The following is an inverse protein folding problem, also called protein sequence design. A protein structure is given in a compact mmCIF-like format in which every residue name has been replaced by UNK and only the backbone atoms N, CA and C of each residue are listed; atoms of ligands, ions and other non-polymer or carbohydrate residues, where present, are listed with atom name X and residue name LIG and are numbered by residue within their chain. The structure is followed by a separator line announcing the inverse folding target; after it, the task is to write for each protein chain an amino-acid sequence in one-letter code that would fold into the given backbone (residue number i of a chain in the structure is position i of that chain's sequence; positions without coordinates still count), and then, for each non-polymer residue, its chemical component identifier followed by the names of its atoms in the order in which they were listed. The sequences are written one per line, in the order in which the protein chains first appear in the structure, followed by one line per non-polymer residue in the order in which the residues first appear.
data_IF_957840615049
#
_entry.id   IF_957840615049
#
_cell.length_a   1.000
_cell.length_b   1.000
_cell.length_c   1.000
_cell.angle_alpha   90.00
_cell.angle_beta   90.00
_cell.angle_gamma   90.00
#
_symmetry.space_group_name_H-M   'P 1'
#
loop_
_entity.id
_entity.type
_entity.pdbx_description
1 polymer ?
#
# COMPACT_ATOMS: atom_id res chain seq x y z
N UNK A 1 -1.06 -7.81 27.70
CA UNK A 1 -0.02 -8.99 27.77
C UNK A 1 0.84 -8.58 26.55
N UNK A 2 0.01 -8.74 25.73
CA UNK A 2 1.40 -8.62 24.37
C UNK A 2 1.61 -6.90 23.70
N UNK A 3 0.32 -6.48 23.50
CA UNK A 3 -0.12 -5.02 23.27
C UNK A 3 0.64 -4.39 24.85
N UNK A 4 1.08 -4.39 25.74
CA UNK A 4 1.53 -3.45 26.73
C UNK A 4 3.02 -3.78 26.78
N UNK A 5 3.03 -4.98 26.09
CA UNK A 5 5.00 -5.18 25.83
C UNK A 5 5.33 -3.90 24.42
N UNK A 6 4.72 -4.25 23.75
CA UNK A 6 5.21 -3.74 22.86
C UNK A 6 5.09 -2.16 22.53
N UNK A 7 3.78 -1.41 23.33
CA UNK A 7 3.46 -0.35 23.74
C UNK A 7 4.81 0.38 24.41
N UNK A 8 5.43 -0.45 25.35
CA UNK A 8 6.46 -0.41 26.55
C UNK A 8 7.76 -0.09 26.03
N UNK A 9 8.09 -0.73 25.32
CA UNK A 9 8.88 -0.92 23.75
C UNK A 9 9.00 0.24 23.43
N UNK A 10 8.34 0.42 22.57
CA UNK A 10 7.51 1.77 22.15
C UNK A 10 8.06 3.35 22.61
N UNK A 11 7.62 3.01 23.95
CA UNK A 11 7.39 4.09 24.85
C UNK A 11 8.78 4.38 25.19
N UNK A 12 9.78 3.14 25.74
CA UNK A 12 11.09 3.13 25.81
C UNK A 12 12.27 3.79 24.31
N UNK A 13 11.92 3.37 23.63
CA UNK A 13 12.64 3.75 21.91
C UNK A 13 12.16 5.58 22.00
N UNK A 14 10.90 6.12 22.56
CA UNK A 14 10.72 7.44 22.59
C UNK A 14 11.91 8.16 23.49
N UNK A 15 12.14 7.15 24.66
CA UNK A 15 13.15 7.75 25.56
C UNK A 15 14.35 7.69 25.15
N UNK A 16 14.09 6.96 24.52
CA UNK A 16 16.21 6.52 24.12
C UNK A 16 16.33 7.73 23.03
N UNK A 17 15.65 8.45 22.13
CA UNK A 17 15.38 9.23 21.57
C UNK A 17 15.80 10.47 21.20
N UNK A 18 15.23 11.06 22.45
CA UNK A 18 14.98 11.63 23.67
C UNK A 18 16.19 12.19 24.47
N UNK A 19 16.65 11.01 24.94
CA UNK A 19 17.75 11.03 25.39
C UNK A 19 17.39 10.91 26.60
N UNK A 20 16.83 10.30 27.64
CA UNK A 20 15.90 10.23 28.80
C UNK A 20 16.23 9.15 29.63
N UNK A 21 16.99 8.76 30.52
CA UNK A 21 16.88 8.03 31.82
C UNK A 21 15.46 8.13 32.05
N UNK A 22 15.22 6.66 32.70
CA UNK A 22 14.32 6.35 34.12
C UNK A 22 14.01 7.37 34.97
N UNK A 23 14.98 7.36 35.49
CA UNK A 23 15.50 8.37 36.57
C UNK A 23 14.74 10.19 35.86
N UNK A 24 15.29 10.56 34.92
CA UNK A 24 14.82 11.97 34.13
C UNK A 24 13.60 11.97 33.79
N UNK A 25 13.24 10.94 32.89
CA UNK A 25 12.01 10.61 32.42
C UNK A 25 10.92 10.61 33.49
N UNK A 26 11.23 9.65 34.63
CA UNK A 26 10.33 9.46 35.82
C UNK A 26 10.00 11.06 36.36
N UNK A 27 11.20 12.08 36.70
CA UNK A 27 11.04 13.31 37.28
C UNK A 27 10.25 13.96 36.38
N UNK A 28 10.56 14.51 35.32
CA UNK A 28 9.31 15.48 34.11
C UNK A 28 8.06 14.76 34.15
N UNK A 29 7.72 13.43 34.04
CA UNK A 29 6.27 13.19 34.00
C UNK A 29 6.15 13.10 35.76
N UNK A 30 6.52 13.31 36.62
CA UNK A 30 6.09 13.57 37.95
C UNK A 30 5.91 12.19 38.77
N UNK A 31 6.41 11.22 38.21
CA UNK A 31 5.85 10.05 38.77
C UNK A 31 7.33 9.17 39.35
N UNK A 32 6.66 7.95 39.67
CA UNK A 32 7.88 7.25 40.50
C UNK A 32 8.31 6.40 38.94
N UNK A 33 10.27 6.37 39.22
CA UNK A 33 11.10 5.61 38.51
C UNK A 33 10.37 4.12 37.98
N UNK A 34 9.71 3.51 39.43
CA UNK A 34 9.00 2.09 39.24
C UNK A 34 7.90 1.94 38.96
N UNK A 35 7.22 3.06 38.80
CA UNK A 35 6.00 3.37 38.31
C UNK A 35 6.13 3.07 36.14
N UNK A 36 7.08 4.26 35.79
CA UNK A 36 7.98 3.66 34.52
C UNK A 36 8.54 2.78 34.36
N UNK A 37 9.28 1.85 35.23
CA UNK A 37 9.95 0.63 34.42
C UNK A 37 8.61 -0.01 34.50
N UNK A 38 7.29 -0.14 35.02
CA UNK A 38 6.73 -1.18 34.86
C UNK A 38 5.50 -0.68 33.47
N UNK A 39 5.37 0.24 33.54
CA UNK A 39 4.57 0.95 31.74
C UNK A 39 5.96 0.02 30.86
N UNK A 40 6.82 0.42 30.73
CA UNK A 40 7.89 0.16 29.81
C UNK A 40 8.05 -1.74 29.98
N UNK A 41 8.02 -2.28 31.30
CA UNK A 41 8.23 -3.71 30.75
C UNK A 41 6.44 -4.30 30.68
N UNK A 42 5.89 -3.38 29.89
CA UNK A 42 4.24 -4.04 29.63
C UNK A 42 3.86 -4.61 31.36
N UNK A 43 4.19 -4.23 32.05
CA UNK A 43 3.70 -4.65 33.40
C UNK A 43 2.21 -4.35 34.09
N UNK A 44 2.12 -2.88 33.41
CA UNK A 44 0.87 -2.24 33.48
C UNK A 44 0.72 -1.44 32.15
N UNK A 45 -0.70 -0.86 31.72
CA UNK A 45 -0.89 -0.09 30.75
C UNK A 45 -0.58 1.35 30.43
N UNK A 46 0.53 1.96 30.06
CA UNK A 46 0.31 3.58 30.03
C UNK A 46 -0.61 4.10 30.39
N UNK A 47 -1.22 5.25 31.40
CA UNK A 47 -2.38 5.48 31.39
C UNK A 47 -2.58 6.87 30.28
N UNK A 48 -3.36 7.38 29.82
CA UNK A 48 -3.74 8.24 28.31
C UNK A 48 -3.13 9.49 28.74
N UNK A 49 -3.56 10.10 30.43
CA UNK A 49 -3.38 11.07 30.77
C UNK A 49 -1.82 11.27 30.77
N UNK A 50 -1.11 10.21 31.31
CA UNK A 50 0.32 10.36 31.40
C UNK A 50 0.91 10.56 29.88
N UNK A 51 0.80 10.03 28.47
CA UNK A 51 0.66 10.53 27.64
C UNK A 51 0.41 11.83 27.03
N UNK A 52 -0.65 12.23 27.37
CA UNK A 52 -1.17 13.86 26.93
C UNK A 52 0.10 14.44 27.87
N UNK A 53 0.57 14.22 29.17
CA UNK A 53 1.69 14.97 29.41
C UNK A 53 2.35 15.07 29.11
N UNK A 54 3.12 13.82 28.63
CA UNK A 54 4.28 13.37 27.61
C UNK A 54 4.62 13.93 26.67
N UNK A 55 3.00 14.51 25.78
CA UNK A 55 2.67 14.95 24.06
C UNK A 55 3.11 16.56 24.71
N UNK A 56 3.13 17.25 26.28
CA UNK A 56 2.74 18.50 26.53
C UNK A 56 4.68 19.08 26.99
N UNK A 57 5.19 18.15 27.28
CA UNK A 57 6.74 18.88 27.52
C UNK A 57 7.44 18.40 26.66
N UNK A 58 7.44 16.93 25.74
CA UNK A 58 8.20 16.31 25.04
C UNK A 58 8.00 17.12 23.60
N UNK A 59 8.72 17.08 22.52
CA UNK A 59 8.03 17.32 21.11
C UNK A 59 7.79 16.04 20.32
N UNK A 60 7.16 15.13 21.19
CA UNK A 60 6.16 13.68 20.40
C UNK A 60 4.89 14.20 20.76
N UNK A 61 4.37 13.38 19.60
CA UNK A 61 2.32 13.70 19.30
C UNK A 61 1.71 12.41 20.08
N UNK A 62 1.02 12.21 20.78
CA UNK A 62 0.06 11.15 21.38
C UNK A 62 -0.08 10.17 20.64
N UNK A 63 0.15 10.39 18.95
CA UNK A 63 0.32 9.22 18.24
C UNK A 63 1.33 8.26 18.32
N UNK A 64 2.46 8.63 18.66
CA UNK A 64 3.58 8.20 18.85
C UNK A 64 3.96 7.04 19.82
N UNK A 65 2.86 7.03 20.56
CA UNK A 65 3.13 6.11 21.93
C UNK A 65 2.12 4.86 21.15
N UNK A 66 0.97 4.67 20.56
CA UNK A 66 0.21 4.00 20.11
C UNK A 66 0.61 2.83 18.82
N UNK A 67 0.77 1.77 19.16
CA UNK A 67 1.27 0.70 18.00
C UNK A 67 0.74 0.06 17.02
N UNK A 68 0.58 -0.46 16.26
CA UNK A 68 -0.54 -0.90 15.48
C UNK A 68 -1.22 -2.62 16.10
N UNK A 69 -2.19 -2.49 16.69
CA UNK A 69 -3.11 -3.75 16.75
C UNK A 69 -2.46 -5.26 16.00
N UNK A 70 -1.95 -5.99 16.56
CA UNK A 70 -1.96 -7.08 15.71
C UNK A 70 -3.48 -8.15 15.48
N UNK A 71 -4.32 -8.10 14.58
CA UNK A 71 -5.44 -8.97 14.28
C UNK A 71 -5.49 -10.38 13.37
N UNK A 72 -4.18 -10.34 13.26
CA UNK A 72 -3.77 -11.44 12.17
C UNK A 72 -2.12 -12.14 12.56
N UNK A 73 -2.62 -12.62 14.03
CA UNK A 73 -1.21 -13.19 14.83
C UNK A 73 -0.55 -14.40 14.08
N UNK A 74 -1.30 -15.34 13.34
CA UNK A 74 -1.00 -16.53 12.89
C UNK A 74 -0.70 -16.53 11.48
N UNK A 75 -0.94 -15.02 11.04
CA UNK A 75 -0.42 -14.55 9.91
C UNK A 75 -1.19 -14.20 8.77
N UNK A 76 -2.52 -14.96 8.79
CA UNK A 76 -3.52 -14.77 7.64
C UNK A 76 -4.75 -14.47 8.63
N UNK A 77 -5.78 -13.89 8.15
CA UNK A 77 -7.30 -13.60 8.61
C UNK A 77 -8.48 -13.82 7.29
N UNK A 78 -8.66 -14.41 7.63
CA UNK A 78 -9.81 -15.14 7.02
C UNK A 78 -11.62 -14.55 7.02
N UNK A 79 -12.00 -13.83 6.54
CA UNK A 79 -13.96 -13.73 6.57
C UNK A 79 -14.23 -14.11 5.07
N UNK A 80 -15.27 -14.66 5.68
CA UNK A 80 -16.40 -15.76 5.41
C UNK A 80 -17.48 -15.02 4.53
N UNK A 81 -17.89 -15.26 3.46
CA UNK A 81 -18.93 -14.54 2.69
C UNK A 81 -20.28 -14.40 3.49
N UNK A 82 -20.34 -15.24 5.09
CA UNK A 82 -21.66 -14.96 5.34
C UNK A 82 -21.24 -13.50 6.23
N UNK A 83 -19.94 -13.16 6.48
CA UNK A 83 -19.51 -11.94 7.27
C UNK A 83 -19.49 -10.52 6.31
N UNK A 84 -19.24 -11.00 4.91
CA UNK A 84 -19.42 -9.75 4.29
C UNK A 84 -20.63 -9.85 3.53
N UNK A 85 -21.62 -10.93 3.77
CA UNK A 85 -23.43 -10.48 3.87
C UNK A 85 -23.38 -9.50 4.67
N UNK A 86 -23.06 -9.92 6.22
CA UNK A 86 -23.74 -9.23 7.40
C UNK A 86 -23.22 -7.51 7.58
N UNK A 87 -22.18 -7.19 6.74
CA UNK A 87 -21.98 -5.89 5.99
C UNK A 87 -22.69 -5.42 5.12
N UNK A 88 -23.49 -5.69 4.79
CA UNK A 88 -23.65 -5.38 3.49
C UNK A 88 -24.85 -3.97 3.45
N UNK A 89 -24.78 -3.24 2.84
CA UNK A 89 -25.71 -1.38 3.08
C UNK A 89 -25.89 -1.21 0.88
N UNK A 90 -27.14 -0.96 1.28
CA UNK A 90 -27.68 0.06 0.16
C UNK A 90 -27.52 0.79 0.10
N UNK A 91 -26.60 1.79 -0.83
CA UNK A 91 -26.57 3.47 -1.09
C UNK A 91 -27.27 3.71 -1.91
N UNK A 92 -28.08 4.68 -1.96
CA UNK A 92 -28.59 5.50 -3.12
C UNK A 92 -27.46 6.41 -3.36
N UNK A 93 -28.01 6.73 -5.03
CA UNK A 93 -27.77 7.97 -5.44
C UNK A 93 -28.42 8.59 -6.73
N UNK A 94 -28.97 9.89 -6.45
CA UNK A 94 -29.75 10.03 -7.31
C UNK A 94 -31.30 10.02 -7.02
N UNK A 95 -31.32 9.61 -5.66
CA UNK A 95 -32.94 9.16 -5.30
C UNK A 95 -32.89 7.35 -5.23
N UNK A 96 -32.22 6.70 -5.88
CA UNK A 96 -32.58 5.02 -6.21
C UNK A 96 -31.18 4.78 -5.57
N UNK A 97 -31.23 3.03 -5.59
CA UNK A 97 -30.17 2.18 -5.44
C UNK A 97 -29.70 2.45 -6.01
N UNK A 98 -28.30 2.43 -6.11
CA UNK A 98 -27.03 2.57 -7.18
C UNK A 98 -26.17 1.65 -6.78
N UNK A 99 -25.83 1.53 -5.52
CA UNK A 99 -24.92 0.00 -5.02
C UNK A 99 -25.18 -0.40 -3.77
N UNK A 100 -24.68 -1.87 -4.23
CA UNK A 100 -24.95 -2.61 -2.65
C UNK A 100 -23.26 -2.86 -2.19
N UNK A 101 -22.68 -2.45 -1.36
CA UNK A 101 -21.29 -2.33 -0.49
C UNK A 101 -21.30 -4.02 0.75
N UNK A 102 -19.96 -4.48 0.36
CA UNK A 102 -19.85 -5.50 1.01
C UNK A 102 -18.42 -5.67 1.09
N UNK A 103 -18.27 -5.18 2.46
CA UNK A 103 -16.96 -5.74 3.44
C UNK A 103 -16.20 -6.89 2.96
N UNK A 104 -15.14 -6.80 2.83
CA UNK A 104 -14.09 -8.07 2.73
C UNK A 104 -13.12 -8.03 3.66
N UNK A 105 -12.35 -9.25 3.55
CA UNK A 105 -10.82 -9.41 4.51
C UNK A 105 -10.00 -8.07 4.67
N UNK A 106 -9.86 -7.66 5.79
CA UNK A 106 -9.58 -6.19 6.25
C UNK A 106 -8.53 -6.66 7.51
N UNK A 107 -7.07 -5.95 7.33
CA UNK A 107 -6.09 -6.39 8.56
C UNK A 107 -6.07 -4.70 8.83
N UNK A 108 -6.10 -4.22 10.59
CA UNK A 108 -5.39 -3.01 11.07
C UNK A 108 -3.79 -3.16 10.79
N UNK A 109 -3.28 -3.96 10.67
CA UNK A 109 -1.82 -4.23 10.25
C UNK A 109 -1.64 -3.93 8.73
N UNK A 110 -2.71 -3.28 7.74
CA UNK A 110 -2.49 -3.46 6.17
C UNK A 110 -2.95 -2.20 5.85
N UNK A 111 -2.54 -1.96 4.63
CA UNK A 111 -3.35 -0.64 3.79
C UNK A 111 -4.40 -1.21 2.73
N UNK A 112 -4.58 -2.53 2.78
CA UNK A 112 -6.30 -2.63 2.24
C UNK A 112 -7.58 -2.06 3.04
N UNK A 113 -8.42 -1.61 2.06
CA UNK A 113 -9.83 -1.32 1.89
C UNK A 113 -10.68 -1.67 0.81
N UNK A 114 -10.49 -3.00 0.74
CA UNK A 114 -11.31 -3.97 -0.72
C UNK A 114 -12.66 -4.14 -0.33
N UNK A 115 -13.69 -3.75 -1.23
CA UNK A 115 -15.34 -3.52 -1.07
C UNK A 115 -15.39 -4.49 -2.26
N UNK A 116 -16.09 -5.43 -1.87
CA UNK A 116 -17.58 -6.25 -2.69
C UNK A 116 -18.18 -5.27 -3.87
N UNK A 117 -18.80 -4.84 -4.64
CA UNK A 117 -19.58 -3.68 -4.92
C UNK A 117 -20.64 -4.69 -6.06
N UNK A 118 -21.60 -4.65 -5.54
CA UNK A 118 -23.25 -4.70 -6.99
C UNK A 118 -23.43 -3.47 -7.50
N UNK A 119 -23.39 -3.50 -8.95
CA UNK A 119 -23.90 -2.61 -9.68
C UNK A 119 -25.59 -2.42 -9.67
N UNK A 120 -26.16 -1.90 -8.95
CA UNK A 120 -28.08 -1.71 -9.42
C UNK A 120 -28.32 -0.75 -10.31
N UNK A 121 -27.64 0.04 -10.78
CA UNK A 121 -28.12 0.95 -11.82
C UNK A 121 -27.27 -0.11 -13.10
N UNK A 122 -28.57 -0.43 -13.73
CA UNK A 122 -28.74 -0.83 -14.85
C UNK A 122 -28.74 0.61 -16.47
N UNK A 123 -27.87 0.61 -17.37
CA UNK A 123 -27.76 1.12 -18.65
C UNK A 123 -28.49 0.68 -19.90
N UNK A 124 -29.11 1.25 -20.23
CA UNK A 124 -29.41 0.70 -21.59
C UNK A 124 -27.96 1.40 -23.16
N UNK A 125 -27.50 2.09 -22.76
CA UNK A 125 -26.15 2.65 -23.57
C UNK A 125 -25.05 2.97 -23.11
N UNK A 126 -23.88 2.83 -23.49
CA UNK A 126 -22.50 3.31 -23.27
C UNK A 126 -21.96 4.52 -23.03
N UNK A 127 -23.02 5.63 -23.03
CA UNK A 127 -22.61 6.65 -23.29
C UNK A 127 -22.58 7.41 -21.93
N UNK A 128 -21.00 7.64 -22.04
CA UNK A 128 -20.57 8.54 -20.38
C UNK A 128 -20.67 9.92 -19.75
N UNK A 129 -21.75 10.45 -20.83
CA UNK A 129 -22.72 12.06 -20.40
C UNK A 129 -23.82 11.22 -19.95
N UNK A 130 -24.65 10.00 -19.58
CA UNK A 130 -26.07 9.32 -19.08
C UNK A 130 -26.46 10.77 -17.79
N UNK A 131 -27.55 11.06 -17.74
CA UNK A 131 -27.47 11.77 -16.54
C UNK A 131 -28.15 10.86 -15.36
N UNK A 132 -28.42 9.56 -15.96
CA UNK A 132 -28.25 8.79 -15.30
C UNK A 132 -27.36 8.08 -14.46
N UNK A 133 -26.24 8.66 -14.54
CA UNK A 133 -25.19 8.23 -14.12
C UNK A 133 -24.51 8.88 -12.64
N UNK A 134 -24.66 8.33 -11.44
CA UNK A 134 -23.94 9.05 -10.35
C UNK A 134 -22.45 8.93 -10.09
N UNK A 135 -21.99 10.27 -10.12
CA UNK A 135 -20.13 9.87 -10.21
C UNK A 135 -20.19 10.20 -8.71
N UNK A 136 -18.58 9.87 -8.38
CA UNK A 136 -18.20 10.35 -7.10
C UNK A 136 -17.23 11.33 -7.73
N UNK A 137 -16.78 12.03 -6.26
CA UNK A 137 -15.47 12.73 -6.72
C UNK A 137 -14.11 12.44 -6.49
N UNK A 138 -13.83 10.93 -7.18
CA UNK A 138 -12.61 10.69 -6.69
C UNK A 138 -12.37 10.21 -5.28
N UNK A 139 -11.45 9.48 -5.02
CA UNK A 139 -11.49 9.42 -3.57
C UNK A 139 -9.56 9.24 -3.39
N UNK A 140 -9.24 9.20 -2.14
CA UNK A 140 -7.84 9.17 -1.61
C UNK A 140 -6.83 7.84 -2.23
N UNK A 141 -7.74 7.05 -1.78
CA UNK A 141 -7.08 5.05 -2.05
C UNK A 141 -6.58 5.25 -3.44
N UNK A 142 -5.91 4.64 -3.98
CA UNK A 142 -5.64 4.00 -5.03
C UNK A 142 -6.76 2.88 -5.11
N UNK A 143 -6.50 2.37 -6.33
CA UNK A 143 -8.10 1.36 -7.05
C UNK A 143 -7.41 0.51 -7.73
N UNK A 144 -7.01 -0.52 -7.07
CA UNK A 144 -7.38 -1.92 -8.50
C UNK A 144 -8.38 -2.02 -8.45
N UNK A 145 -9.14 -2.93 -9.75
CA UNK A 145 -10.41 -3.56 -9.45
C UNK A 145 -10.46 -4.33 -10.57
N UNK A 146 -11.36 -5.69 -10.29
CA UNK A 146 -11.76 -6.73 -10.96
C UNK A 146 -13.03 -6.90 -11.19
N UNK A 147 -13.52 -6.89 -12.59
CA UNK A 147 -14.91 -7.06 -13.23
C UNK A 147 -15.27 -8.37 -12.62
N UNK A 148 -16.86 -8.97 -12.57
CA UNK A 148 -17.43 -9.76 -12.60
C UNK A 148 -19.01 -9.23 -13.43
N UNK A 149 -19.31 -10.09 -14.72
CA UNK A 149 -20.22 -9.82 -15.34
C UNK A 149 -20.57 -8.60 -16.17
N UNK A 150 -21.36 -8.33 -16.67
CA UNK A 150 -21.52 -7.26 -17.53
C UNK A 150 -21.26 -5.54 -17.00
N UNK A 151 -20.44 -5.15 -16.62
CA UNK A 151 -20.25 -3.68 -15.95
C UNK A 151 -19.38 -3.03 -16.95
N UNK A 152 -20.22 -1.70 -17.01
CA UNK A 152 -19.96 -0.33 -17.81
C UNK A 152 -18.56 0.37 -16.25
N UNK A 153 -17.27 0.60 -16.52
CA UNK A 153 -16.72 1.08 -16.11
C UNK A 153 -16.64 3.03 -16.40
N UNK A 154 -17.14 3.93 -15.88
CA UNK A 154 -17.17 4.89 -16.28
C UNK A 154 -15.47 5.93 -15.13
N UNK A 155 -14.98 6.68 -16.32
CA UNK A 155 -14.18 7.72 -15.33
C UNK A 155 -13.39 9.39 -16.21
N UNK A 156 -13.47 10.51 -15.31
CA UNK A 156 -13.32 11.61 -16.08
C UNK A 156 -12.36 11.80 -15.80
N UNK A 157 -11.12 12.10 -16.40
CA UNK A 157 -10.50 12.99 -16.86
C UNK A 157 -9.68 14.26 -18.15
N UNK A 158 -8.95 15.39 -17.39
CA UNK A 158 -9.31 16.09 -18.29
C UNK A 158 -10.25 16.58 -18.91
N UNK A 159 -11.13 16.89 -18.35
CA UNK A 159 -12.62 16.89 -18.36
C UNK A 159 -13.68 16.68 -19.43
N UNK A 160 -13.24 15.37 -19.71
CA UNK A 160 -13.80 14.24 -20.50
C UNK A 160 -14.16 13.14 -19.62
N UNK A 161 -15.25 12.82 -19.83
CA UNK A 161 -15.94 11.27 -19.65
C UNK A 161 -15.35 10.53 -20.93
N UNK A 162 -15.10 9.28 -20.05
CA UNK A 162 -15.33 7.96 -20.66
C UNK A 162 -15.76 6.83 -20.36
N UNK A 163 -16.05 5.44 -20.79
CA UNK A 163 -16.67 4.89 -20.82
C UNK A 163 -16.06 3.00 -21.28
N UNK A 164 -15.54 2.48 -20.85
CA UNK A 164 -14.91 1.04 -20.87
C UNK A 164 -16.35 -0.03 -20.27
N UNK A 165 -16.23 -1.04 -21.58
CA UNK A 165 -16.93 -2.28 -21.34
C UNK A 165 -16.15 -3.39 -20.96
N UNK A 166 -16.70 -3.19 -19.59
CA UNK A 166 -16.01 -4.78 -19.19
C UNK A 166 -16.48 -5.86 -19.13
N UNK A 167 -15.84 -6.77 -18.91
CA UNK A 167 -16.69 -8.29 -18.79
C UNK A 167 -15.86 -9.12 -17.70
N UNK A 168 -16.24 -10.15 -17.24
CA UNK A 168 -16.03 -11.02 -15.91
C UNK A 168 -14.50 -11.41 -16.74
N UNK A 169 -12.99 -10.91 -15.71
CA UNK A 169 -11.92 -11.21 -15.76
C UNK A 169 -11.00 -10.08 -15.86
N UNK A 170 -11.56 -9.05 -17.16
CA UNK A 170 -10.92 -8.01 -17.19
C UNK A 170 -10.81 -7.50 -15.49
N UNK A 171 -9.97 -5.91 -15.75
CA UNK A 171 -9.46 -5.48 -14.66
C UNK A 171 -8.67 -3.97 -14.94
N UNK A 172 -9.01 -3.13 -13.91
CA UNK A 172 -8.30 -1.68 -13.98
C UNK A 172 -7.65 -1.18 -12.92
N UNK A 173 -7.31 -0.27 -13.07
CA UNK A 173 -6.04 0.87 -12.21
C UNK A 173 -6.46 2.04 -12.39
N UNK A 174 -6.83 2.84 -11.86
CA UNK A 174 -6.97 4.22 -11.38
C UNK A 174 -6.48 4.56 -10.23
N UNK A 175 -5.79 5.68 -10.69
CA UNK A 175 -5.19 6.69 -9.60
C UNK A 175 -6.44 7.68 -8.78
N UNK A 176 -6.07 8.13 -7.63
CA UNK A 176 -6.21 9.12 -6.40
C UNK A 176 -7.07 10.15 -7.35
N UNK A 177 -8.11 10.23 -6.65
CA UNK A 177 -9.03 11.64 -7.12
C UNK A 177 -9.10 11.68 -8.28
N UNK A 178 -9.43 10.53 -9.25
CA UNK A 178 -10.27 10.58 -10.47
C UNK A 178 -11.80 10.22 -10.07
N UNK A 179 -13.00 11.09 -10.56
CA UNK A 179 -13.73 10.94 -10.32
C UNK A 179 -14.11 9.51 -11.35
N UNK A 180 -15.35 8.92 -10.75
CA UNK A 180 -15.15 7.24 -11.47
C UNK A 180 -16.70 6.85 -10.68
N UNK A 181 -17.41 6.31 -11.87
CA UNK A 181 -18.53 5.54 -11.60
C UNK A 181 -18.42 4.12 -12.39
N UNK A 182 -19.87 3.32 -12.11
CA UNK A 182 -19.72 1.75 -12.53
C UNK A 182 -21.59 1.64 -13.15
N UNK A 183 -22.24 0.79 -13.58
CA UNK A 183 -23.02 0.53 -13.77
C UNK A 183 -22.98 -0.73 -14.84
N UNK A 184 -24.59 -1.53 -14.71
CA UNK A 184 -24.41 -2.84 -14.93
C UNK A 184 -25.06 -2.33 -16.76
N UNK A 185 -24.41 -2.85 -17.95
CA UNK A 185 -25.12 -2.81 -18.95
C UNK A 185 -26.16 -3.70 -18.91
N UNK A 186 -27.02 -3.05 -19.36
CA UNK A 186 -28.35 -4.68 -20.03
C UNK A 186 -28.18 -5.32 -20.79
N UNK A 187 -28.92 -6.65 -19.90
CA UNK A 187 -28.39 -7.95 -20.78
C UNK A 187 -29.93 -8.84 -20.82
N UNK A 188 -29.62 -10.39 -21.51
CA UNK A 188 -30.76 -10.57 -21.61
C UNK A 188 -30.88 -11.32 -20.53
N UNK A 189 -29.70 -12.22 -19.77
CA UNK A 189 -29.54 -12.90 -18.97
C UNK A 189 -30.52 -12.33 -17.17
N UNK A 190 -30.39 -10.77 -17.35
CA UNK A 190 -30.96 -9.69 -16.34
C UNK A 190 -30.01 -9.75 -14.94
N UNK A 191 -28.42 -10.09 -15.29
CA UNK A 191 -27.46 -10.38 -14.33
C UNK A 191 -27.33 -8.85 -13.59
N UNK A 192 -26.89 -8.76 -12.75
CA UNK A 192 -26.33 -7.20 -12.05
C UNK A 192 -24.58 -7.82 -12.40
N UNK A 193 -24.05 -7.22 -12.63
CA UNK A 193 -22.39 -6.92 -12.67
C UNK A 193 -21.85 -6.34 -11.23
N UNK A 194 -20.63 -6.90 -11.21
CA UNK A 194 -20.27 -7.00 -9.64
C UNK A 194 -18.67 -6.40 -9.71
N UNK A 195 -17.87 -5.87 -9.18
CA UNK A 195 -16.57 -5.46 -8.87
C UNK A 195 -15.88 -5.81 -7.61
N UNK A 196 -14.77 -6.29 -7.36
CA UNK A 196 -13.99 -6.63 -6.14
C UNK A 196 -13.04 -5.11 -6.59
N UNK A 197 -13.59 -4.00 -5.83
CA UNK A 197 -13.12 -2.51 -5.86
C UNK A 197 -11.52 -2.79 -4.62
N UNK A 198 -10.94 -3.17 -5.20
CA UNK A 198 -9.52 -3.30 -4.20
C UNK A 198 -9.07 -2.06 -3.94
N UNK A 199 -9.14 -1.23 -3.08
CA UNK A 199 -8.54 -0.27 -2.74
C UNK A 199 -7.75 -0.03 -1.97
N UNK A 200 -6.53 0.50 -1.82
CA UNK A 200 -5.54 0.69 -0.96
C UNK A 200 -4.47 1.93 -0.73
N UNK A 201 -4.28 2.35 0.22
CA UNK A 201 -3.06 3.16 0.53
C UNK A 201 -1.41 2.67 0.11
N UNK A 202 -0.73 3.89 0.02
CA UNK A 202 0.90 3.61 -0.04
C UNK A 202 1.47 4.55 0.55
N UNK A 203 2.47 5.41 0.10
CA UNK A 203 3.10 5.96 1.29
C UNK A 203 2.49 7.34 1.65
N UNK A 204 1.91 7.75 0.80
CA UNK A 204 0.75 9.10 1.47
C UNK A 204 0.12 8.85 2.50
N UNK A 205 0.02 7.67 3.15
CA UNK A 205 -0.94 7.48 3.91
C UNK A 205 -0.25 7.35 5.02
N UNK A 206 -0.68 7.81 6.43
CA UNK A 206 -0.37 8.16 7.75
C UNK A 206 0.58 9.23 7.83
N UNK A 207 2.03 9.17 8.08
CA UNK A 207 2.79 9.95 8.49
C UNK A 207 3.29 11.29 7.48
N UNK A 208 3.47 10.79 6.42
CA UNK A 208 3.80 11.57 5.32
C UNK A 208 2.16 12.42 4.87
N UNK A 209 1.06 12.02 5.30
CA UNK A 209 -0.11 12.82 5.06
C UNK A 209 -0.01 13.55 6.10
N UNK A 210 -0.13 13.31 7.41
CA UNK A 210 0.25 14.33 8.70
C UNK A 210 0.94 15.28 8.48
N UNK A 211 1.99 14.91 8.01
CA UNK A 211 3.51 16.07 7.83
C UNK A 211 3.07 17.13 7.04
N UNK A 212 2.49 16.84 5.13
CA UNK A 212 1.65 17.38 4.47
C UNK A 212 0.94 18.25 4.94
N UNK A 213 -0.42 17.81 6.10
CA UNK A 213 -1.30 18.58 6.62
C UNK A 213 -0.89 19.73 7.11
N UNK A 214 0.35 19.54 8.21
CA UNK A 214 1.48 20.83 8.73
C UNK A 214 1.85 21.62 7.98
N UNK A 215 2.45 20.91 7.12
CA UNK A 215 2.84 21.82 5.77
C UNK A 215 2.11 23.11 5.41
N UNK A 216 0.71 22.58 4.71
CA UNK A 216 0.15 23.54 4.25
C UNK A 216 -0.07 23.42 2.55
N UNK A 217 -0.78 23.79 2.47
CA UNK A 217 -1.03 23.81 0.78
C UNK A 217 0.45 24.17 -0.43
N UNK A 218 0.90 25.24 0.38
CA UNK A 218 1.66 26.40 -0.66
C UNK A 218 3.33 25.40 -0.15
N UNK A 219 3.86 24.86 0.76
CA UNK A 219 4.89 24.68 1.27
C UNK A 219 5.03 23.05 0.42
N UNK A 220 3.66 22.74 0.86
CA UNK A 220 3.52 21.30 0.23
C UNK A 220 3.47 20.98 -1.75
N UNK A 221 3.25 22.38 -2.02
CA UNK A 221 3.56 22.14 -3.53
C UNK A 221 5.02 22.25 -3.64
N UNK A 222 5.56 22.52 -3.43
CA UNK A 222 7.00 22.65 -3.47
C UNK A 222 7.47 21.25 -3.43
N UNK A 223 6.93 19.98 -2.73
CA UNK A 223 7.70 18.93 -3.18
C UNK A 223 7.06 18.30 -4.58
N UNK A 224 5.99 18.87 -5.29
CA UNK A 224 5.83 18.18 -6.36
C UNK A 224 6.93 18.15 -7.72
N UNK A 225 6.98 16.80 -7.80
CA UNK A 225 8.03 16.47 -9.12
C UNK A 225 7.13 16.97 -10.47
N UNK A 226 7.76 17.74 -11.33
CA UNK A 226 7.29 18.38 -12.89
C UNK A 226 7.17 16.84 -13.29
N UNK A 227 6.70 15.80 -13.92
CA UNK A 227 6.23 14.87 -14.86
C UNK A 227 5.79 15.25 -16.32
N UNK A 228 5.85 16.54 -16.84
CA UNK A 228 5.59 16.61 -18.01
C UNK A 228 6.70 15.94 -18.67
N UNK A 229 7.29 15.97 -20.10
CA UNK A 229 7.82 15.40 -21.28
C UNK A 229 9.25 16.08 -20.85
N UNK A 230 10.41 15.24 -20.21
CA UNK A 230 11.51 15.27 -19.79
C UNK A 230 11.75 16.18 -18.50
N UNK A 231 10.57 16.59 -17.75
CA UNK A 231 11.01 17.80 -16.36
C UNK A 231 10.81 16.97 -15.45
N UNK A 232 11.05 15.80 -15.35
CA UNK A 232 11.49 15.28 -13.90
C UNK A 232 12.92 14.82 -13.15
N UNK A 233 13.90 14.43 -14.03
CA UNK A 233 15.27 14.11 -13.50
C UNK A 233 15.41 15.80 -13.18
N UNK A 234 14.92 16.90 -13.86
CA UNK A 234 15.66 18.32 -13.83
C UNK A 234 14.72 18.79 -12.28
N UNK A 235 13.55 18.19 -12.31
CA UNK A 235 13.21 18.60 -10.81
C UNK A 235 14.01 17.92 -9.41
N UNK A 236 14.14 16.89 -9.86
CA UNK A 236 14.94 15.85 -9.13
C UNK A 236 16.47 16.68 -8.38
N UNK A 237 16.96 16.32 -10.23
CA UNK A 237 18.57 17.45 -9.80
C UNK A 237 18.30 18.72 -9.15
N UNK A 238 17.65 19.74 -9.17
CA UNK A 238 17.32 21.10 -8.76
C UNK A 238 16.88 20.83 -7.56
N UNK A 239 15.99 19.46 -7.13
CA UNK A 239 15.58 19.72 -5.26
C UNK A 239 16.88 19.26 -4.71
N UNK A 240 17.91 18.41 -5.03
CA UNK A 240 19.05 18.00 -4.43
C UNK A 240 20.34 18.86 -4.42
N UNK A 241 20.23 19.55 -5.49
CA UNK A 241 21.37 20.72 -5.83
C UNK A 241 20.85 22.09 -4.50
N UNK A 242 19.45 22.08 -4.14
CA UNK A 242 18.79 23.01 -3.75
C UNK A 242 19.27 22.84 -2.11
N UNK A 243 19.20 21.50 -1.52
CA UNK A 243 19.36 21.53 -0.41
C UNK A 243 21.23 21.43 -0.10
N UNK A 244 21.94 21.51 -1.11
CA UNK A 244 23.36 22.16 -0.91
C UNK A 244 23.54 23.21 -0.97
N UNK A 245 22.47 24.35 -1.15
CA UNK A 245 22.46 25.89 -1.09
C UNK A 245 23.45 26.03 -2.53
N UNK A 246 23.65 25.02 -3.96
CA UNK A 246 24.37 24.99 -4.44
C UNK A 246 24.18 25.59 -6.07
N UNK A 247 24.53 26.97 -6.57
CA UNK A 247 24.22 27.43 -7.72
C UNK A 247 24.29 26.50 -8.67
N UNK A 248 23.45 27.00 -10.22
CA UNK A 248 23.44 26.28 -10.79
C UNK A 248 24.39 25.73 -12.45
N UNK A 249 25.30 27.30 -12.14
CA UNK A 249 26.71 27.39 -12.29
C UNK A 249 27.33 26.61 -12.05
N UNK A 250 27.85 26.59 -11.02
CA UNK A 250 28.74 25.90 -9.93
C UNK A 250 28.65 24.40 -10.20
N UNK A 251 27.22 23.79 -10.37
CA UNK A 251 27.22 22.34 -10.60
C UNK A 251 27.62 22.14 -12.45
N UNK A 252 27.07 23.27 -12.84
CA UNK A 252 27.97 22.96 -14.44
C UNK A 252 29.04 22.74 -14.35
N UNK A 253 29.49 23.75 -13.99
CA UNK A 253 31.16 23.87 -14.18
C UNK A 253 31.91 22.30 -13.40
N UNK A 254 31.28 21.81 -12.32
CA UNK A 254 31.56 21.30 -11.72
C UNK A 254 31.38 19.55 -12.21
N UNK A 255 30.28 19.57 -13.12
CA UNK A 255 30.39 18.05 -13.73
C UNK A 255 30.87 18.38 -15.23
N UNK A 256 31.03 19.67 -15.57
CA UNK A 256 31.50 19.43 -17.39
C UNK A 256 30.65 19.84 -18.22
N UNK A 257 29.39 20.03 -17.80
CA UNK A 257 28.56 20.80 -18.91
C UNK A 257 27.90 22.24 -18.72
N UNK A 258 27.91 22.82 -20.30
CA UNK A 258 27.41 23.81 -20.04
C UNK A 258 26.35 24.69 -19.43
N UNK A 259 26.18 25.66 -19.13
CA UNK A 259 25.25 26.35 -18.14
C UNK A 259 23.79 26.35 -18.51
N UNK A 260 23.65 26.95 -20.25
CA UNK A 260 22.42 26.82 -21.28
C UNK A 260 21.60 25.30 -20.76
N UNK A 261 22.87 24.00 -21.18
CA UNK A 261 22.19 22.51 -21.24
C UNK A 261 21.20 22.65 -19.93
N UNK A 262 22.30 22.70 -18.84
CA UNK A 262 21.86 22.16 -17.43
C UNK A 262 20.40 23.22 -16.71
N UNK A 263 20.39 24.46 -17.52
CA UNK A 263 19.30 25.16 -17.41
C UNK A 263 18.25 24.58 -18.07
N UNK A 264 18.45 23.84 -19.18
CA UNK A 264 17.11 23.38 -19.82
C UNK A 264 16.99 22.15 -19.43
N UNK A 265 17.73 21.12 -18.67
CA UNK A 265 17.55 20.66 -17.88
C UNK A 265 16.51 20.88 -16.88
N UNK A 266 17.01 21.33 -16.14
CA UNK A 266 16.10 21.83 -14.84
C UNK A 266 14.72 22.66 -15.10
N UNK A 267 14.84 23.13 -16.10
CA UNK A 267 13.84 23.64 -16.83
C UNK A 267 12.60 22.56 -17.54
N UNK A 268 13.00 21.38 -17.96
CA UNK A 268 11.77 20.38 -18.29
C UNK A 268 11.62 20.78 -19.90
N UNK A 269 12.91 20.94 -20.51
CA UNK A 269 12.44 21.63 -21.89
C UNK A 269 13.00 20.38 -23.02
N UNK A 270 12.11 19.43 -22.20
CA UNK A 270 12.24 18.07 -23.16
C UNK A 270 13.86 17.53 -23.34
N UNK A 271 14.82 17.99 -22.29
CA UNK A 271 15.84 17.11 -22.51
C UNK A 271 15.94 16.18 -21.16
N UNK A 272 16.18 14.64 -21.97
CA UNK A 272 16.48 13.63 -20.60
C UNK A 272 17.62 13.72 -20.73
N UNK A 273 18.66 14.04 -19.63
CA UNK A 273 20.06 13.22 -19.40
C UNK A 273 20.01 12.39 -19.43
N UNK A 274 21.99 12.25 -20.10
CA UNK A 274 21.92 10.50 -20.56
C UNK A 274 22.07 9.74 -19.10
N UNK A 275 22.18 8.54 -18.81
CA UNK A 275 22.42 7.94 -17.72
C UNK A 275 24.24 8.08 -17.16
N UNK A 276 25.04 8.23 -17.99
CA UNK A 276 26.45 8.97 -17.38
C UNK A 276 26.47 10.48 -16.85
N UNK A 277 25.66 10.94 -17.59
CA UNK A 277 25.31 12.71 -17.17
C UNK A 277 24.90 12.42 -15.93
N UNK A 278 24.04 12.20 -15.29
CA UNK A 278 22.85 11.68 -14.43
C UNK A 278 24.44 11.01 -12.92
N UNK A 279 25.28 10.28 -13.62
CA UNK A 279 25.85 9.69 -12.76
C UNK A 279 26.78 10.42 -12.58
N UNK A 280 27.45 11.25 -13.59
CA UNK A 280 28.15 12.85 -13.17
C UNK A 280 27.69 13.53 -12.32
N UNK A 281 26.32 14.24 -12.21
CA UNK A 281 25.32 15.18 -11.70
C UNK A 281 25.55 14.37 -10.00
N UNK A 282 24.89 13.22 -9.93
CA UNK A 282 24.76 12.69 -8.49
C UNK A 282 26.20 12.79 -7.84
N UNK A 283 27.33 12.23 -8.53
CA UNK A 283 28.41 12.66 -8.02
C UNK A 283 28.98 13.57 -7.42
N UNK A 284 28.32 14.96 -7.81
CA UNK A 284 28.89 16.47 -7.28
C UNK A 284 27.55 16.88 -6.62
N UNK A 285 26.17 16.05 -6.27
CA UNK A 285 25.39 16.32 -5.34
C UNK A 285 25.65 14.87 -4.50
N UNK A 286 26.53 14.17 -4.28
CA UNK A 286 26.37 13.31 -3.28
C UNK A 286 25.68 12.51 -3.16
N UNK A 287 24.50 12.12 -3.84
CA UNK A 287 23.80 11.02 -3.93
C UNK A 287 23.79 9.90 -4.94
N UNK A 288 22.83 8.97 -4.77
CA UNK A 288 22.59 7.76 -5.57
C UNK A 288 22.57 8.34 -6.98
N UNK A 289 22.70 7.69 -8.20
CA UNK A 289 22.17 7.97 -9.24
C UNK A 289 20.63 7.60 -9.64
N UNK A 290 20.30 6.62 -8.43
CA UNK A 290 19.05 6.19 -8.74
C UNK A 290 17.88 7.43 -8.22
N UNK A 291 18.55 8.16 -7.03
CA UNK A 291 17.76 9.54 -6.74
C UNK A 291 17.35 10.50 -7.62
N UNK A 292 18.10 10.43 -8.68
CA UNK A 292 17.97 11.08 -10.20
C UNK A 292 17.17 10.75 -11.24
N UNK A 293 17.14 9.51 -11.18
CA UNK A 293 16.27 8.68 -11.79
C UNK A 293 14.66 8.57 -11.15
N UNK A 294 13.73 9.36 -12.24
CA UNK A 294 12.32 9.53 -12.34
C UNK A 294 11.79 8.08 -12.06
N UNK A 295 10.60 8.33 -11.85
CA UNK A 295 9.72 6.75 -11.88
C UNK A 295 8.62 6.93 -13.30
N UNK A 296 8.91 6.25 -14.40
CA UNK A 296 8.14 6.47 -15.64
C UNK A 296 6.63 6.91 -15.61
N UNK A 297 6.14 8.48 -16.27
CA UNK A 297 4.76 8.62 -16.41
C UNK A 297 4.02 7.35 -17.11
N UNK A 298 2.96 7.58 -16.33
CA UNK A 298 2.18 6.60 -17.02
C UNK A 298 0.75 7.11 -17.06
N UNK A 299 -0.33 6.35 -18.00
CA UNK A 299 -1.69 6.95 -17.96
C UNK A 299 -2.05 6.89 -16.65
N UNK A 300 -3.32 7.84 -16.18
CA UNK A 300 -3.51 7.81 -14.94
C UNK A 300 -4.73 6.68 -14.48
N UNK A 301 -5.04 6.18 -15.72
CA UNK A 301 -6.08 4.98 -15.90
C UNK A 301 -5.38 4.39 -16.96
N UNK A 302 -5.82 2.56 -16.07
CA UNK A 302 -5.23 1.82 -16.75
C UNK A 302 -6.23 0.61 -16.98
N UNK A 303 -6.46 -0.20 -18.15
CA UNK A 303 -7.93 -1.25 -18.59
C UNK A 303 -6.83 -2.15 -18.95
N UNK A 304 -7.14 -3.45 -18.70
CA UNK A 304 -6.49 -4.70 -19.42
C UNK A 304 -7.60 -5.64 -19.58
N UNK A 305 -7.85 -6.17 -20.59
CA UNK A 305 -8.72 -7.03 -20.74
C UNK A 305 -8.44 -8.43 -20.67
N UNK A 306 -8.80 -9.35 -19.89
CA UNK A 306 -8.63 -10.47 -19.87
C UNK A 306 -7.82 -11.52 -20.48
N UNK A 307 -8.21 -11.29 -21.97
CA UNK A 307 -7.97 -11.97 -23.20
C UNK A 307 -6.32 -11.53 -23.30
N UNK A 308 -6.14 -10.10 -23.24
CA UNK A 308 -4.92 -9.29 -23.32
C UNK A 308 -3.72 -9.76 -22.24
N UNK A 309 -4.12 -9.97 -21.27
CA UNK A 309 -3.54 -10.64 -19.80
C UNK A 309 -2.48 -11.86 -19.81
N UNK A 310 -1.07 -11.82 -19.36
CA UNK A 310 -0.19 -12.16 -19.99
C UNK A 310 -0.21 -13.55 -18.70
N UNK A 311 -0.05 -14.61 -18.94
CA UNK A 311 -0.22 -15.58 -18.45
C UNK A 311 0.85 -17.11 -18.35
N UNK A 312 0.65 -17.32 -16.91
CA UNK A 312 2.10 -18.14 -17.16
C UNK A 312 2.02 -19.20 -16.32
N UNK A 313 2.55 -20.56 -15.87
CA UNK A 313 2.07 -21.79 -14.95
C UNK A 313 3.78 -21.63 -14.04
N UNK A 314 3.03 -22.08 -12.88
CA UNK A 314 3.65 -22.37 -11.80
C UNK A 314 3.71 -24.04 -10.77
N UNK A 315 4.91 -23.60 -10.38
CA UNK A 315 6.38 -23.64 -10.31
C UNK A 315 6.89 -23.45 -12.08
N UNK A 316 6.55 -24.57 -12.74
CA UNK A 316 6.72 -25.09 -13.89
C UNK A 316 5.62 -25.50 -14.62
N UNK A 317 5.89 -26.01 -15.51
CA UNK A 317 5.23 -26.18 -17.23
C UNK A 317 4.14 -27.73 -16.29
N UNK A 318 4.03 -27.95 -14.87
CA UNK A 318 3.23 -29.16 -14.52
C UNK A 318 1.83 -28.16 -14.30
N UNK A 319 2.04 -26.78 -14.24
CA UNK A 319 0.66 -25.92 -14.04
C UNK A 319 -0.11 -26.38 -12.99
N UNK A 320 0.37 -26.62 -11.89
CA UNK A 320 -0.19 -26.72 -10.59
C UNK A 320 -1.00 -25.31 -10.24
N UNK A 321 -0.24 -24.29 -10.48
CA UNK A 321 -0.87 -22.79 -10.54
C UNK A 321 -0.48 -22.30 -11.77
N UNK A 322 -1.70 -21.71 -12.40
CA UNK A 322 -1.93 -20.56 -13.81
C UNK A 322 -2.14 -18.93 -12.98
N UNK A 323 -1.07 -18.46 -13.39
CA UNK A 323 -1.43 -16.93 -13.02
C UNK A 323 -2.05 -16.34 -14.31
N UNK A 324 -2.16 -15.35 -14.12
CA UNK A 324 -3.24 -14.39 -14.91
C UNK A 324 -2.34 -13.04 -14.13
N UNK A 325 -1.90 -11.99 -14.99
CA UNK A 325 -1.46 -10.64 -14.72
C UNK A 325 -2.58 -10.16 -14.84
N UNK A 326 -2.78 -9.23 -13.89
CA UNK A 326 -4.17 -8.07 -14.37
C UNK A 326 -3.85 -6.62 -14.48
N UNK A 327 -4.23 -5.68 -14.39
CA UNK A 327 -4.13 -4.46 -14.58
C UNK A 327 -3.25 -4.22 -13.59
N UNK A 328 -1.88 -3.49 -14.12
CA UNK A 328 -0.63 -2.86 -13.07
C UNK A 328 -0.21 -1.65 -14.01
N UNK A 329 0.36 -0.87 -12.98
CA UNK A 329 1.00 0.37 -13.34
C UNK A 329 2.46 0.43 -12.76
N UNK A 330 3.33 0.63 -13.63
CA UNK A 330 4.61 1.07 -12.94
C UNK A 330 5.39 2.71 -11.84
N UNK A 331 3.89 3.29 -12.06
CA UNK A 331 4.02 3.91 -10.69
C UNK A 331 4.14 3.23 -8.93
N UNK A 332 3.57 2.32 -9.16
CA UNK A 332 2.79 1.14 -8.19
C UNK A 332 3.94 -0.10 -8.15
N UNK A 333 5.45 -0.29 -8.37
CA UNK A 333 5.76 -1.52 -8.85
C UNK A 333 6.01 -2.21 -7.80
N UNK A 334 5.31 -1.99 -6.90
CA UNK A 334 4.99 -3.19 -5.68
C UNK A 334 3.26 -3.23 -5.35
N UNK A 335 2.72 -2.92 -5.93
CA UNK A 335 1.30 -4.03 -6.26
C UNK A 335 0.84 -4.12 -7.44
N UNK A 336 0.44 -5.54 -7.56
CA UNK A 336 0.47 -6.94 -8.51
C UNK A 336 -1.09 -7.62 -8.02
N UNK A 337 -1.87 -7.11 -9.31
CA UNK A 337 -2.92 -8.15 -9.19
C UNK A 337 -3.25 -9.07 -10.01
N UNK A 338 -3.68 -10.48 -9.62
CA UNK A 338 -3.43 -11.64 -10.18
C UNK A 338 -4.17 -12.31 -10.23
N UNK A 339 -5.13 -13.08 -11.08
CA UNK A 339 -6.07 -14.37 -11.06
C UNK A 339 -5.17 -15.79 -11.18
N UNK A 340 -5.37 -16.26 -10.15
CA UNK A 340 -4.82 -17.58 -9.74
C UNK A 340 -5.57 -18.52 -9.89
N UNK A 341 -5.45 -19.72 -11.22
CA UNK A 341 -6.48 -20.92 -11.07
C UNK A 341 -4.99 -22.15 -10.61
N UNK A 342 -5.95 -22.65 -9.61
CA UNK A 342 -5.41 -24.02 -8.67
C UNK A 342 -6.09 -25.00 -9.21
N UNK A 343 -5.56 -25.96 -9.51
CA UNK A 343 -5.59 -27.45 -10.31
C UNK A 343 -5.03 -28.40 -9.05
N UNK A 344 -5.94 -29.56 -9.12
CA UNK A 344 -5.67 -30.77 -8.14
C UNK A 344 -4.36 -31.60 -8.42
N UNK A 345 -3.37 -31.48 -7.22
CA UNK A 345 -2.41 -32.06 -6.74
C UNK A 345 -1.82 -31.50 -5.94
N UNK A 346 -0.52 -32.16 -5.71
CA UNK A 346 0.84 -31.69 -5.03
C UNK A 346 0.87 -30.29 -5.08
N UNK A 347 1.39 -29.51 -3.94
CA UNK A 347 1.23 -27.70 -4.59
C UNK A 347 2.26 -27.45 -4.03
N UNK A 348 2.95 -26.13 -4.65
CA UNK A 348 4.01 -25.86 -4.49
C UNK A 348 4.08 -24.66 -3.54
N UNK A 349 4.75 -24.44 -2.55
CA UNK A 349 4.91 -23.25 -1.94
C UNK A 349 4.72 -21.71 -2.47
N UNK A 350 4.14 -20.86 -1.92
CA UNK A 350 4.52 -19.28 -2.37
C UNK A 350 4.54 -18.44 -1.34
N UNK A 351 5.50 -17.58 -1.56
CA UNK A 351 6.08 -16.36 -0.39
C UNK A 351 6.23 -15.07 -1.29
N UNK A 352 5.67 -14.12 -0.62
CA UNK A 352 6.30 -12.90 -0.92
C UNK A 352 6.49 -11.61 -0.27
N UNK A 353 7.09 -10.89 -0.18
CA UNK A 353 7.39 -9.31 0.84
C UNK A 353 6.47 -8.72 0.93
N UNK A 354 5.09 -9.09 0.00
CA UNK A 354 4.08 -7.59 0.21
C UNK A 354 2.91 -8.66 0.86
N UNK A 355 2.37 -7.44 1.58
CA UNK A 355 0.60 -7.62 2.26
C UNK A 355 -0.08 -8.73 0.75
N UNK A 356 -1.08 -9.50 1.52
CA UNK A 356 -1.79 -10.12 0.31
C UNK A 356 -3.27 -10.10 0.84
N UNK A 357 -4.17 -9.63 -0.57
CA UNK A 357 -5.51 -10.06 -0.09
C UNK A 357 -5.82 -10.92 -1.20
N UNK A 358 -6.90 -11.69 -0.80
CA UNK A 358 -7.12 -13.00 -1.79
C UNK A 358 -8.21 -13.52 -1.39
N UNK A 359 -9.38 -13.45 -2.45
CA UNK A 359 -10.62 -13.29 -2.80
C UNK A 359 -11.08 -15.15 -3.82
N UNK A 360 -11.64 -15.85 -3.12
CA UNK A 360 -12.30 -16.96 -4.15
C UNK A 360 -13.49 -16.35 -4.96
N UNK A 361 -13.12 -16.20 -5.86
CA UNK A 361 -14.07 -15.85 -6.98
C UNK A 361 -14.64 -17.13 -8.03
N UNK A 362 -13.95 -18.45 -7.71
CA UNK A 362 -14.65 -19.52 -8.02
C UNK A 362 -15.44 -20.05 -7.48
N UNK A 363 -16.26 -20.95 -8.10
CA UNK A 363 -17.30 -21.63 -7.44
C UNK A 363 -16.90 -23.24 -6.80
N UNK A 364 -15.96 -23.36 -6.28
CA UNK A 364 -15.12 -24.48 -5.57
C UNK A 364 -14.12 -23.98 -4.36
N UNK A 365 -14.58 -24.97 -3.57
CA UNK A 365 -13.33 -24.20 -2.08
C UNK A 365 -12.08 -24.52 -2.74
N UNK A 366 -11.10 -23.81 -1.76
CA UNK A 366 -9.66 -24.15 -2.14
C UNK A 366 -9.13 -23.98 -0.41
N UNK A 367 -8.42 -25.04 -0.18
CA UNK A 367 -7.58 -25.51 0.92
C UNK A 367 -6.35 -24.28 0.91
N UNK A 368 -6.43 -23.63 2.31
CA UNK A 368 -4.77 -22.73 2.10
C UNK A 368 -4.15 -23.35 3.09
N UNK A 369 -2.83 -23.86 3.31
CA UNK A 369 -2.03 -23.83 4.17
C UNK A 369 -0.91 -23.01 4.14
N UNK A 370 -0.47 -22.48 5.62
CA UNK A 370 0.26 -21.80 5.90
C UNK A 370 1.51 -22.30 7.18
N UNK A 371 2.12 -21.52 6.98
CA UNK A 371 3.29 -21.34 8.27
C UNK A 371 2.89 -19.86 8.83
N UNK A 372 2.61 -20.02 10.33
CA UNK A 372 2.08 -19.18 11.17
C UNK A 372 3.23 -18.47 11.65
N UNK A 373 3.31 -17.25 11.49
CA UNK A 373 4.00 -16.49 12.01
C UNK A 373 4.35 -15.87 13.49
N UNK A 374 3.89 -16.55 14.25
CA UNK A 374 3.61 -16.54 15.50
C UNK A 374 4.69 -17.46 16.01
N UNK A 375 4.41 -19.18 15.46
CA UNK A 375 5.18 -19.86 16.37
C UNK A 375 5.87 -21.20 15.58
N UNK A 376 5.57 -20.57 14.15
CA UNK A 376 5.83 -21.38 12.89
C UNK A 376 4.92 -23.00 12.75
N UNK A 377 3.78 -23.29 12.92
CA UNK A 377 3.05 -24.29 13.11
C UNK A 377 2.69 -24.22 11.94
N UNK A 378 2.32 -25.32 11.05
CA UNK A 378 1.38 -25.23 10.09
C UNK A 378 -0.25 -25.16 10.67
N UNK A 379 -0.77 -24.17 9.89
CA UNK A 379 -2.15 -24.27 10.16
C UNK A 379 -2.89 -24.26 8.60
N UNK A 380 -4.04 -24.74 8.49
CA UNK A 380 -4.79 -25.46 7.59
C UNK A 380 -6.28 -24.85 7.59
N UNK A 381 -7.11 -23.99 6.34
CA UNK A 381 -8.08 -23.50 6.35
C UNK A 381 -9.01 -23.53 4.93
N UNK A 382 -10.10 -23.94 4.94
CA UNK A 382 -10.76 -23.42 3.85
C UNK A 382 -10.96 -22.20 3.37
N UNK A 383 -10.87 -22.04 2.03
CA UNK A 383 -11.71 -20.57 1.52
C UNK A 383 -12.68 -20.91 0.65
N UNK A 384 -13.98 -20.92 0.80
CA UNK A 384 -14.99 -20.99 0.11
C UNK A 384 -15.41 -20.02 -0.49
N UNK A 385 -15.83 -20.57 -1.49
CA UNK A 385 -16.42 -19.03 -2.85
C UNK A 385 -17.28 -18.01 -1.88
N UNK A 386 -16.66 -16.79 -2.45
CA UNK A 386 -17.18 -15.88 -1.97
C UNK A 386 -16.12 -15.66 -0.93
N UNK A 387 -15.43 -15.97 0.06
CA UNK A 387 -14.68 -15.67 1.16
C UNK A 387 -13.09 -15.00 0.61
N UNK A 388 -12.78 -14.33 1.77
CA UNK A 388 -11.85 -13.71 1.55
C UNK A 388 -10.56 -13.33 2.41
N UNK A 389 -9.18 -13.40 2.17
CA UNK A 389 -7.83 -13.46 3.27
C UNK A 389 -7.27 -12.37 3.02
N UNK A 390 -6.90 -11.98 3.98
CA UNK A 390 -5.67 -10.79 4.16
C UNK A 390 -4.43 -11.91 4.79
N UNK A 391 -3.14 -11.71 3.99
CA UNK A 391 -2.35 -12.24 4.51
C UNK A 391 -0.72 -11.43 4.59
N UNK A 392 -0.21 -11.89 5.61
CA UNK A 392 0.82 -10.96 6.24
C UNK A 392 1.72 -11.44 5.26
N UNK A 393 2.57 -10.17 4.85
CA UNK A 393 4.60 -10.32 4.11
C UNK A 393 5.00 -11.41 4.97
N UNK A 394 5.71 -12.17 4.12
CA UNK A 394 6.28 -13.24 4.20
C UNK A 394 5.81 -14.54 5.10
N UNK A 395 5.01 -14.88 4.70
CA UNK A 395 4.35 -15.94 5.25
C UNK A 395 3.83 -17.06 3.93
N UNK A 396 4.93 -17.77 4.02
CA UNK A 396 4.93 -19.11 3.61
C UNK A 396 3.51 -20.00 3.46
N UNK A 397 3.15 -20.01 2.24
CA UNK A 397 1.78 -20.36 2.02
C UNK A 397 1.70 -21.60 1.01
N UNK A 398 0.36 -22.39 0.52
CA UNK A 398 0.08 -22.97 -0.60
C UNK A 398 -1.22 -22.51 -0.61
N UNK A 399 -1.99 -22.84 -2.04
CA UNK A 399 -3.35 -23.16 -2.11
C UNK A 399 -3.43 -24.30 -2.50
N UNK A 400 -4.29 -25.24 -2.26
CA UNK A 400 -4.98 -26.69 -2.75
C UNK A 400 -6.00 -27.10 -3.16
N UNK A 401 -6.17 -27.77 -4.14
CA UNK A 401 -7.81 -28.10 -4.83
C UNK A 401 -7.78 -29.65 -4.21
N UNK A 402 -8.54 -30.08 -3.58
CA UNK A 402 -8.92 -31.67 -3.49
C UNK A 402 -9.64 -32.19 -4.54
N UNK A 403 -10.82 -31.19 -5.00
CA UNK A 403 -11.15 -31.96 -6.30
C UNK A 403 -11.83 -30.30 -7.11
N UNK A 404 -12.19 -30.51 -8.43
CA UNK A 404 -12.06 -29.54 -9.51
C UNK A 404 -10.98 -28.30 -9.24
N UNK A 405 -11.45 -27.01 -10.25
CA UNK A 405 -10.15 -26.20 -10.51
C UNK A 405 -10.84 -24.86 -9.30
N UNK A 406 -9.89 -24.72 -8.19
CA UNK A 406 -10.29 -23.31 -7.85
C UNK A 406 -9.69 -21.92 -8.73
N UNK A 407 -10.57 -20.89 -8.73
CA UNK A 407 -9.81 -19.69 -8.84
C UNK A 407 -10.01 -18.73 -7.72
N UNK A 408 -8.73 -17.84 -7.71
CA UNK A 408 -8.59 -16.84 -6.50
C UNK A 408 -8.23 -15.47 -7.28
N UNK A 409 -8.30 -14.43 -7.07
CA UNK A 409 -8.28 -12.99 -7.16
C UNK A 409 -7.25 -13.15 -6.07
N UNK A 410 -5.93 -12.42 -6.55
CA UNK A 410 -4.80 -11.99 -5.58
C UNK A 410 -4.36 -10.48 -5.58
N UNK A 411 -4.80 -10.17 -4.69
CA UNK A 411 -3.53 -9.10 -4.85
C UNK A 411 -2.60 -8.74 -3.80
N UNK A 412 -1.38 -8.21 -4.10
CA UNK A 412 -0.45 -8.02 -3.76
C UNK A 412 -0.31 -6.56 -3.43
N UNK A 413 0.53 -5.79 -2.15
CA UNK A 413 1.13 -4.62 -2.03
C UNK A 413 2.17 -4.81 -1.33
N UNK A 414 2.85 -3.48 -1.53
CA UNK A 414 4.30 -3.42 -0.69
C UNK A 414 4.25 -2.52 0.48
N UNK A 415 3.00 -2.33 1.28
CA UNK A 415 3.14 -1.47 2.26
C UNK A 415 3.87 -0.84 2.49
N UNK A 416 4.26 -0.80 4.07
CA UNK A 416 5.28 0.46 4.03
C UNK A 416 6.31 0.12 4.00
N UNK A 417 6.71 -0.64 4.12
CA UNK A 417 8.27 -1.57 3.70
C UNK A 417 8.69 -1.74 3.03
N UNK A 418 8.34 -1.62 1.71
CA UNK A 418 9.03 -1.78 0.56
C UNK A 418 9.77 -0.18 -0.20
N UNK A 419 10.57 -0.60 -0.64
CA UNK A 419 11.54 0.34 -1.67
C UNK A 419 12.58 1.21 -0.28
N UNK A 420 12.18 2.34 0.10
CA UNK A 420 13.24 3.17 0.81
C UNK A 420 13.63 2.53 1.89
N UNK A 421 12.58 2.21 3.10
CA UNK A 421 12.19 1.82 4.11
C UNK A 421 12.78 0.09 3.85
N UNK A 422 12.65 -0.72 3.01
CA UNK A 422 13.28 -1.72 2.54
C UNK A 422 14.73 -1.84 2.18
N UNK A 423 15.60 -0.61 2.10
CA UNK A 423 16.70 -0.39 1.84
C UNK A 423 17.74 -0.10 2.74
N UNK A 424 17.05 0.93 3.71
CA UNK A 424 17.41 1.36 5.05
C UNK A 424 17.81 0.36 6.12
N UNK A 425 16.59 -0.53 5.96
CA UNK A 425 16.46 -1.57 7.26
C UNK A 425 17.48 -2.85 6.04
N UNK A 426 18.07 -2.84 5.39
CA UNK A 426 18.82 -3.65 4.47
C UNK A 426 20.29 -3.33 4.82
N UNK A 427 20.23 -1.88 5.35
CA UNK A 427 22.26 -1.30 5.42
C UNK A 427 22.28 -1.52 7.07
N UNK A 428 21.40 -1.88 7.82
CA UNK A 428 21.35 -2.55 9.42
C UNK A 428 22.49 -3.52 9.70
N UNK A 429 23.24 -3.81 10.77
CA UNK A 429 23.62 -4.94 10.64
C UNK A 429 22.79 -5.91 11.60
N UNK A 430 22.96 -7.37 11.75
CA UNK A 430 21.85 -8.18 12.50
C UNK A 430 21.56 -7.92 13.60
N UNK A 431 21.90 -7.38 14.49
CA UNK A 431 21.31 -6.56 15.87
C UNK A 431 20.84 -5.56 15.83
N UNK A 432 20.81 -4.40 15.01
CA UNK A 432 19.78 -3.37 14.62
C UNK A 432 18.89 -3.77 14.47
N UNK A 433 18.53 -4.63 13.62
CA UNK A 433 17.49 -5.59 13.23
C UNK A 433 16.16 -5.61 14.21
N UNK A 434 16.92 -6.68 15.49
CA UNK A 434 15.93 -6.76 16.70
C UNK A 434 15.53 -5.63 17.48
N UNK A 435 16.51 -4.43 17.42
CA UNK A 435 16.11 -3.26 17.93
C UNK A 435 14.91 -2.90 17.31
N UNK A 436 15.41 -2.83 16.10
CA UNK A 436 14.81 -1.68 15.69
C UNK A 436 12.80 -2.43 15.53
N UNK A 437 12.40 -3.82 15.70
CA UNK A 437 11.35 -4.29 15.89
C UNK A 437 10.52 -3.95 17.27
N UNK A 438 11.65 -3.66 18.51
CA UNK A 438 11.51 -2.92 19.36
C UNK A 438 12.12 -2.74 19.95
N UNK A 439 12.69 -1.88 20.64
CA UNK A 439 13.76 -1.60 21.88
C UNK A 439 14.01 -1.91 23.11
N UNK A 440 15.03 -2.68 23.32
CA UNK A 440 15.30 -3.83 24.28
C UNK A 440 16.22 -3.16 25.11
N UNK A 441 17.27 -1.94 24.64
CA UNK A 441 18.59 -1.26 25.64
C UNK A 441 18.09 -0.23 25.66
N UNK A 442 19.18 0.48 27.27
CA UNK A 442 19.20 2.25 26.69
C UNK A 442 20.12 2.06 25.89
N UNK A 443 20.35 3.64 25.08
CA UNK A 443 21.10 4.33 24.25
C UNK A 443 22.91 4.35 24.42
N UNK A 444 23.13 3.79 25.97
CA UNK A 444 24.30 3.73 26.64
C UNK A 444 24.35 2.76 27.81
N UNK A 445 25.22 2.46 28.29
CA UNK A 445 25.35 1.72 29.50
C UNK A 445 25.87 2.92 30.72
N UNK A 446 25.20 2.83 31.85
CA UNK A 446 25.92 3.79 32.65
C UNK A 446 26.65 2.99 33.44
N UNK A 447 26.95 1.58 33.50
CA UNK A 447 28.38 0.98 34.19
C UNK A 447 29.82 1.39 33.46
N UNK A 448 29.61 2.45 31.99
CA UNK A 448 30.96 2.48 31.31
C UNK A 448 31.34 1.26 30.69
N UNK A 449 31.05 0.40 30.63
CA UNK A 449 31.17 -1.35 30.04
C UNK A 449 30.69 -1.96 28.54
N UNK A 450 31.99 -1.98 27.60
CA UNK A 450 30.95 -2.46 26.34
C UNK A 450 31.66 -3.64 26.40
#
# INVERSE_FOLDING_TARGET
MLSNKLMGRNFFGILNDLKRDFSTAACELGIDTSLLQRYIDGREEIPHELIVKASQIWPVNIRDFYVFEDDARSGALIMTNEQSERSSRVLDRGGRPYYEYRDTAMSRTSLFRPEWIKELLVVDNNDPNSEELCWNNGHFLHQFTYFIGPVNFYYEHGGKRFCVQTNTGDSMYITPYIPHTFATRKNEARELGVILALTYGVRLMGDAQQELAVLGLNSASDFLINYSDGGASGSLIRFFREQLSMPLDILAKKVGLSLKYMQSIEDGRDIIPTVDELRSVAKVLGVSVRDLMPVVSSDPVINLSYEQARRWNYPDESGLYTFVELASTPKLPYSKGLEVTVRPGETSSLKTLGHQYIYNIGESRVGLSWESSYDRQVEYEYIYPRDSVYMKPCVKHRFISDNGIGRLLVMRIGGRLSGDTQHELSLLDRSGLERVCGELVPWYNKEGKH
#
